data_IF_305486914492
#
_entry.id   IF_305486914492
#
_cell.length_a   1.000
_cell.length_b   1.000
_cell.length_c   1.000
_cell.angle_alpha   90.00
_cell.angle_beta   90.00
_cell.angle_gamma   90.00
#
_symmetry.space_group_name_H-M   'P 1'
#
loop_
_entity.id
_entity.type
_entity.pdbx_description
1 polymer ?
#
# COMPACT_ATOMS: atom_id res chain seq x y z
N UNK A 1 25.01 23.41 -17.05
CA UNK A 1 23.95 23.42 -18.30
C UNK A 1 22.43 22.35 -18.03
N UNK A 2 23.01 21.22 -18.23
CA UNK A 2 22.27 20.34 -17.27
C UNK A 2 21.16 20.45 -16.13
N UNK A 3 22.48 20.58 -15.22
CA UNK A 3 21.71 20.56 -13.65
C UNK A 3 21.14 22.09 -13.39
N UNK A 4 21.81 23.14 -14.23
CA UNK A 4 20.46 24.15 -13.52
C UNK A 4 19.24 24.35 -14.09
N UNK A 5 18.95 23.39 -15.61
CA UNK A 5 17.75 23.11 -16.17
C UNK A 5 16.88 22.04 -15.53
N UNK A 6 17.51 21.09 -14.36
CA UNK A 6 16.85 20.48 -13.79
C UNK A 6 16.06 21.36 -12.55
N UNK A 7 17.41 22.13 -11.93
CA UNK A 7 16.64 23.02 -10.61
C UNK A 7 15.95 23.89 -10.67
N UNK A 8 15.65 24.22 -11.87
CA UNK A 8 14.51 25.19 -12.70
C UNK A 8 13.26 24.86 -12.54
N UNK A 9 13.48 23.24 -13.15
CA UNK A 9 12.48 22.44 -13.32
C UNK A 9 11.49 21.53 -11.76
N UNK A 10 12.84 20.98 -11.29
CA UNK A 10 12.17 19.85 -10.46
C UNK A 10 12.46 20.73 -8.79
N UNK A 11 13.17 21.71 -8.78
CA UNK A 11 13.30 22.72 -7.75
C UNK A 11 14.67 22.59 -7.26
N UNK A 12 15.11 23.20 -5.92
CA UNK A 12 16.60 23.08 -5.23
C UNK A 12 16.46 21.83 -4.42
N UNK A 13 17.34 20.90 -4.12
CA UNK A 13 17.41 19.44 -3.55
C UNK A 13 17.25 20.13 -2.09
N UNK A 14 16.15 19.28 -1.38
CA UNK A 14 16.31 19.20 0.23
C UNK A 14 17.09 18.77 0.78
N UNK A 15 17.50 20.05 1.88
CA UNK A 15 19.01 18.66 2.45
C UNK A 15 18.30 18.07 3.73
N UNK A 16 18.91 17.15 3.99
CA UNK A 16 18.18 15.91 4.90
C UNK A 16 18.05 16.37 5.96
N UNK A 17 18.29 17.54 6.72
CA UNK A 17 17.50 18.32 7.86
C UNK A 17 16.33 18.69 7.79
N UNK A 18 16.07 19.33 6.83
CA UNK A 18 15.42 19.84 6.17
C UNK A 18 13.77 18.70 6.12
N UNK A 19 13.76 17.28 5.66
CA UNK A 19 13.02 16.40 5.84
C UNK A 19 12.37 16.27 6.88
N UNK A 20 12.66 16.64 8.11
CA UNK A 20 11.64 16.62 9.05
C UNK A 20 10.68 17.16 9.28
N UNK A 21 10.61 18.32 8.21
CA UNK A 21 9.70 19.60 8.42
C UNK A 21 8.90 19.60 7.21
N UNK A 22 8.77 18.53 6.69
CA UNK A 22 7.85 17.78 4.96
C UNK A 22 7.45 16.80 5.63
N UNK A 23 7.00 16.36 6.83
CA UNK A 23 6.12 15.31 7.23
C UNK A 23 4.99 15.83 7.14
N UNK A 24 4.35 15.03 6.67
CA UNK A 24 2.83 14.94 6.10
C UNK A 24 1.86 15.12 7.75
N UNK A 25 1.35 16.18 7.86
CA UNK A 25 0.49 16.21 9.05
C UNK A 25 -0.75 14.98 8.75
N UNK A 26 -1.25 14.53 10.08
CA UNK A 26 -2.01 13.38 10.08
C UNK A 26 -3.18 13.62 9.20
N UNK A 27 -3.58 14.41 9.25
CA UNK A 27 -4.85 14.44 8.26
C UNK A 27 -4.47 14.27 6.87
N UNK A 28 -3.83 15.22 6.29
CA UNK A 28 -2.78 14.84 5.23
C UNK A 28 -2.62 13.77 4.84
N UNK A 29 -1.86 13.05 5.56
CA UNK A 29 -1.43 11.45 5.44
C UNK A 29 -2.44 10.73 5.53
N UNK A 30 -3.13 10.78 6.36
CA UNK A 30 -4.82 9.90 6.23
C UNK A 30 -5.10 10.51 5.38
N UNK A 31 -5.14 11.05 4.50
CA UNK A 31 -6.11 11.25 3.16
C UNK A 31 -5.30 10.60 2.16
N UNK A 32 -3.87 10.51 2.18
CA UNK A 32 -3.07 10.31 1.04
C UNK A 32 -2.91 8.95 1.46
N UNK A 33 -2.98 7.90 2.50
CA UNK A 33 -2.67 7.05 2.29
C UNK A 33 -4.27 6.22 2.23
N UNK A 34 -5.31 6.96 2.65
CA UNK A 34 -6.40 6.03 2.51
C UNK A 34 -7.14 6.13 0.97
N UNK A 35 -6.48 7.05 0.30
CA UNK A 35 -6.55 7.07 -0.89
C UNK A 35 -6.33 5.51 -1.91
N UNK A 36 -4.95 4.68 -1.28
CA UNK A 36 -4.45 3.55 -2.08
C UNK A 36 -5.62 2.67 -1.86
N UNK A 37 -5.92 2.16 -0.30
CA UNK A 37 -7.06 1.61 0.17
C UNK A 37 -8.35 1.60 -0.69
N UNK A 38 -8.60 3.11 -0.52
CA UNK A 38 -10.11 3.58 -1.64
C UNK A 38 -10.02 3.32 -2.61
N UNK A 39 -8.95 3.47 -3.58
CA UNK A 39 -8.49 2.96 -5.43
C UNK A 39 -9.38 1.65 -5.07
N UNK A 40 -8.41 0.76 -3.75
CA UNK A 40 -9.04 -0.54 -4.42
C UNK A 40 -10.38 -1.53 -4.44
N UNK A 41 -10.80 -0.48 -3.50
CA UNK A 41 -12.71 -0.42 -3.56
C UNK A 41 -13.11 -0.75 -5.30
N UNK A 42 -12.49 -0.20 -5.46
CA UNK A 42 -13.12 0.57 -7.17
C UNK A 42 -13.03 -0.76 -7.93
N UNK A 43 -12.31 -1.64 -8.03
CA UNK A 43 -11.79 -2.96 -9.15
C UNK A 43 -12.47 -4.08 -8.16
N UNK A 44 -12.04 -3.94 -7.07
CA UNK A 44 -12.60 -5.30 -5.70
C UNK A 44 -14.01 -5.90 -6.18
N UNK A 45 -15.15 -5.48 -6.24
CA UNK A 45 -16.18 -5.50 -6.80
C UNK A 45 -16.33 -6.46 -7.38
N UNK A 46 -15.84 -5.83 -9.03
CA UNK A 46 -15.98 -6.87 -10.60
C UNK A 46 -15.12 -8.08 -10.17
N UNK A 47 -13.79 -7.63 -9.83
CA UNK A 47 -12.92 -8.87 -9.30
C UNK A 47 -13.47 -9.96 -8.63
N UNK A 48 -14.43 -9.42 -7.52
CA UNK A 48 -14.92 -10.69 -6.94
C UNK A 48 -16.58 -11.58 -7.69
N UNK A 49 -17.05 -10.54 -8.15
CA UNK A 49 -17.70 -11.59 -9.08
C UNK A 49 -17.22 -12.05 -10.46
N UNK A 50 -16.10 -11.79 -11.10
CA UNK A 50 -15.57 -12.34 -12.00
C UNK A 50 -15.27 -13.86 -11.65
N UNK A 51 -14.16 -13.44 -10.25
CA UNK A 51 -14.22 -14.83 -9.89
C UNK A 51 -15.55 -15.75 -9.41
N UNK A 52 -16.13 -15.38 -8.96
CA UNK A 52 -17.47 -16.23 -8.44
C UNK A 52 -18.53 -16.63 -10.26
N UNK A 53 -18.14 -16.05 -10.98
CA UNK A 53 -18.78 -16.40 -12.51
C UNK A 53 -18.11 -17.47 -12.61
N UNK A 54 -16.62 -17.74 -12.81
CA UNK A 54 -16.10 -19.35 -12.89
C UNK A 54 -16.10 -20.36 -11.95
N UNK A 55 -16.98 -20.14 -10.61
CA UNK A 55 -17.67 -21.09 -9.85
C UNK A 55 -18.95 -21.16 -10.44
N UNK A 56 -19.47 -20.83 -11.50
CA UNK A 56 -21.03 -21.17 -12.21
C UNK A 56 -21.88 -19.86 -11.03
N UNK A 57 -22.98 -19.81 -11.89
CA UNK A 57 -24.33 -19.34 -12.03
C UNK A 57 -24.69 -19.18 -9.82
N UNK A 58 -24.74 -20.54 -9.23
CA UNK A 58 -25.12 -20.27 -8.29
C UNK A 58 -24.17 -20.04 -7.58
N UNK A 59 -22.81 -19.66 -6.96
CA UNK A 59 -22.09 -18.74 -6.53
C UNK A 59 -22.04 -17.74 -5.86
N UNK A 60 -23.54 -16.83 -6.60
CA UNK A 60 -23.65 -15.24 -5.89
C UNK A 60 -24.30 -15.15 -4.70
N UNK A 61 -24.18 -16.07 -3.83
CA UNK A 61 -24.67 -16.43 -2.20
C UNK A 61 -23.12 -16.09 -1.55
N UNK A 62 -22.21 -16.44 -2.13
CA UNK A 62 -21.15 -16.15 -1.85
C UNK A 62 -20.16 -15.51 -1.23
N UNK A 63 -21.30 -14.07 -2.48
CA UNK A 63 -20.33 -12.51 -1.92
C UNK A 63 -20.01 -12.22 -0.85
N UNK A 64 -21.82 -12.38 0.04
CA UNK A 64 -21.57 -11.64 1.04
C UNK A 64 -20.76 -12.63 2.23
N UNK A 65 -20.93 -13.48 2.12
CA UNK A 65 -20.11 -14.40 3.39
C UNK A 65 -18.35 -14.08 2.98
N UNK A 66 -17.81 -13.51 1.65
CA UNK A 66 -16.68 -13.34 0.96
C UNK A 66 -16.09 -11.85 1.91
N UNK A 67 -17.17 -11.04 1.64
CA UNK A 67 -17.13 -9.70 1.86
C UNK A 67 -16.70 -9.48 3.43
N UNK A 68 -17.73 -10.40 4.01
CA UNK A 68 -17.77 -10.30 5.37
C UNK A 68 -16.12 -10.81 5.80
N UNK A 69 -15.72 -12.43 5.54
CA UNK A 69 -14.38 -12.61 5.76
C UNK A 69 -13.36 -11.31 5.39
N UNK A 70 -13.32 -10.76 4.59
CA UNK A 70 -12.39 -9.53 3.87
C UNK A 70 -12.11 -8.42 5.14
N UNK A 71 -13.78 -8.18 5.54
CA UNK A 71 -13.93 -7.14 6.63
C UNK A 71 -13.29 -7.44 7.99
N UNK A 72 -13.54 -8.91 8.31
CA UNK A 72 -12.58 -9.22 9.62
C UNK A 72 -10.81 -9.56 8.71
N UNK A 73 -10.56 -10.08 8.01
CA UNK A 73 -9.14 -9.64 7.65
C UNK A 73 -8.73 -8.60 7.48
N UNK A 74 -9.48 -7.38 7.50
CA UNK A 74 -8.99 -5.98 7.01
C UNK A 74 -8.58 -5.69 8.41
N UNK A 75 -9.62 -6.23 9.85
CA UNK A 75 -9.41 -5.89 10.96
C UNK A 75 -8.39 -6.46 11.41
N UNK A 76 -8.43 -8.02 11.92
CA UNK A 76 -6.88 -8.58 12.14
C UNK A 76 -5.94 -7.63 11.62
N UNK A 77 -5.51 -7.53 10.12
CA UNK A 77 -4.26 -6.89 9.70
C UNK A 77 -4.01 -5.24 10.27
N UNK A 78 -4.93 -4.33 10.59
CA UNK A 78 -5.07 -3.09 10.94
C UNK A 78 -5.00 -3.23 12.63
N UNK A 79 -5.66 -4.47 13.38
CA UNK A 79 -4.78 -4.74 14.93
C UNK A 79 -3.49 -4.87 14.60
N UNK A 80 -2.67 -5.57 13.91
CA UNK A 80 -1.61 -6.24 13.74
C UNK A 80 -0.53 -5.25 13.42
N UNK A 81 -1.01 -4.39 12.20
CA UNK A 81 -0.23 -3.12 12.46
C UNK A 81 -0.22 -2.07 13.31
N UNK A 82 -1.07 -1.91 14.25
CA UNK A 82 -0.90 -1.10 15.80
C UNK A 82 -0.22 -1.99 16.25
N UNK A 83 0.30 -2.94 16.86
CA UNK A 83 1.18 -3.28 17.37
C UNK A 83 2.31 -3.53 17.28
N UNK A 84 2.71 -3.67 15.64
CA UNK A 84 3.98 -3.33 14.53
C UNK A 84 4.20 -1.75 15.17
N UNK A 85 3.62 -1.15 14.76
CA UNK A 85 4.01 0.42 14.61
C UNK A 85 4.01 0.95 15.96
N UNK A 86 3.67 0.12 17.23
CA UNK A 86 4.27 0.63 18.56
C UNK A 86 5.75 -0.14 18.92
N UNK A 87 5.36 -1.55 18.70
CA UNK A 87 6.96 -1.88 18.63
C UNK A 87 7.69 -1.64 18.51
N UNK A 88 7.98 -0.95 16.83
CA UNK A 88 9.33 -0.43 16.04
C UNK A 88 8.66 1.17 15.93
N UNK A 89 8.79 2.10 16.93
CA UNK A 89 8.39 3.55 16.80
C UNK A 89 9.26 4.37 15.69
N UNK A 90 10.50 3.90 15.51
CA UNK A 90 11.37 4.58 14.53
C UNK A 90 11.05 4.50 13.09
N UNK A 91 10.02 4.27 12.71
CA UNK A 91 9.52 3.25 11.52
C UNK A 91 10.48 2.34 11.09
N UNK A 92 10.26 2.40 9.53
CA UNK A 92 10.85 1.29 8.63
C UNK A 92 10.02 0.21 7.98
N UNK A 93 8.61 0.56 8.01
CA UNK A 93 8.38 -0.17 7.01
C UNK A 93 8.41 -2.14 7.56
N UNK A 94 7.86 -2.90 6.38
CA UNK A 94 8.16 -3.89 6.55
C UNK A 94 9.07 -4.88 6.41
N UNK A 95 10.37 -4.23 5.32
CA UNK A 95 11.76 -4.50 5.72
C UNK A 95 12.36 -4.19 6.65
N UNK A 96 12.36 -2.97 7.22
CA UNK A 96 13.00 -3.25 8.57
C UNK A 96 12.49 -4.08 9.97
N UNK A 97 10.94 -4.41 9.82
CA UNK A 97 10.66 -4.94 10.43
C UNK A 97 11.37 -6.80 10.62
N UNK A 98 10.85 -6.83 9.65
CA UNK A 98 11.36 -8.31 8.84
C UNK A 98 12.63 -8.56 9.04
N UNK A 99 13.68 -7.63 8.64
CA UNK A 99 15.08 -7.82 8.80
C UNK A 99 15.70 -7.92 10.45
N UNK A 100 14.91 -7.36 11.24
CA UNK A 100 14.98 -7.11 12.82
C UNK A 100 14.75 -8.56 13.48
N UNK A 101 13.54 -9.01 13.08
CA UNK A 101 12.75 -9.99 13.24
C UNK A 101 13.29 -11.59 12.46
N UNK A 102 13.82 -11.56 11.70
CA UNK A 102 13.81 -12.38 11.09
C UNK A 102 15.06 -12.90 10.33
N UNK A 103 15.87 -11.96 10.22
CA UNK A 103 17.12 -11.82 9.45
C UNK A 103 17.13 -11.12 8.09
N UNK A 104 18.26 -11.38 7.47
CA UNK A 104 18.62 -9.84 6.28
C UNK A 104 18.08 -10.53 5.33
N UNK A 105 18.09 -11.79 5.18
CA UNK A 105 17.48 -12.76 3.93
C UNK A 105 15.79 -12.50 3.62
N UNK A 106 15.16 -12.55 4.84
CA UNK A 106 13.65 -12.01 5.13
C UNK A 106 13.49 -10.60 4.82
N UNK A 107 14.43 -10.02 5.58
CA UNK A 107 14.73 -8.27 5.03
C UNK A 107 14.92 -8.13 3.64
N UNK A 108 15.53 -8.79 2.82
CA UNK A 108 15.51 -8.29 1.63
C UNK A 108 14.42 -8.87 0.49
N UNK A 109 14.21 -10.46 0.92
CA UNK A 109 12.52 -10.71 0.19
C UNK A 109 11.48 -9.70 0.56
N UNK A 110 11.14 -9.21 1.51
CA UNK A 110 10.52 -8.40 1.91
C UNK A 110 10.50 -6.54 0.93
N UNK A 111 12.35 -6.23 1.34
CA UNK A 111 11.88 -5.28 0.03
C UNK A 111 11.69 -5.25 -1.33
N UNK A 112 11.91 -6.66 -2.13
CA UNK A 112 11.83 -6.91 -3.54
C UNK A 112 10.47 -6.97 -3.73
N UNK A 113 9.71 -7.46 -2.82
CA UNK A 113 8.43 -8.04 -2.84
C UNK A 113 7.72 -6.31 -2.65
N UNK A 114 7.98 -5.65 -2.02
CA UNK A 114 7.70 -4.08 -2.09
C UNK A 114 7.96 -3.30 -3.05
N UNK A 115 9.45 -3.37 -3.87
CA UNK A 115 9.69 -3.17 -5.25
C UNK A 115 8.31 -3.23 -6.20
N UNK A 116 7.80 -4.60 -6.50
CA UNK A 116 7.25 -5.18 -7.13
C UNK A 116 5.88 -4.48 -7.05
N UNK A 117 5.46 -4.64 -5.44
CA UNK A 117 4.15 -4.11 -5.51
C UNK A 117 3.78 -2.64 -5.77
N UNK A 118 4.93 -1.71 -5.27
CA UNK A 118 4.71 -0.15 -6.15
C UNK A 118 4.52 -0.36 -7.54
N UNK A 119 5.06 -1.24 -8.42
CA UNK A 119 4.98 -1.04 -9.80
C UNK A 119 3.89 -1.63 -10.26
N UNK A 120 3.40 -2.48 -9.49
CA UNK A 120 1.96 -3.38 -9.64
C UNK A 120 0.79 -2.48 -9.32
N UNK A 121 1.02 -2.07 -7.78
CA UNK A 121 -0.18 -1.03 -7.50
C UNK A 121 -0.34 0.02 -8.73
N UNK A 122 0.84 0.86 -9.00
CA UNK A 122 0.84 1.76 -10.67
C UNK A 122 -0.05 1.73 -11.28
N UNK A 123 0.43 0.50 -11.56
CA UNK A 123 -0.24 -0.16 -13.53
C UNK A 123 -1.75 -0.66 -13.20
N UNK A 124 -2.36 -1.32 -12.31
CA UNK A 124 -3.05 -1.73 -11.85
C UNK A 124 -4.32 -0.54 -11.46
N UNK A 125 -3.96 0.45 -10.76
CA UNK A 125 -4.86 1.52 -10.70
C UNK A 125 -4.85 2.88 -12.14
N UNK A 126 -3.78 2.65 -12.94
CA UNK A 126 -4.09 3.41 -14.23
C UNK A 126 -4.95 2.39 -15.07
N UNK A 127 -4.93 1.02 -15.12
CA UNK A 127 -5.23 -0.09 -16.04
C UNK A 127 -7.34 -0.17 -15.50
N UNK A 128 -7.70 0.18 -14.19
CA UNK A 128 -8.70 0.42 -13.76
C UNK A 128 -9.35 2.12 -13.53
N UNK A 129 -8.42 2.68 -13.89
CA UNK A 129 -8.79 4.19 -13.86
C UNK A 129 -9.50 4.59 -15.47
N UNK A 130 -8.71 3.90 -16.45
CA UNK A 130 -8.65 4.01 -17.85
C UNK A 130 -10.51 3.27 -18.14
N UNK A 131 -10.25 1.92 -17.31
CA UNK A 131 -11.70 0.89 -18.00
C UNK A 131 -13.27 1.58 -17.44
#
# INVERSE_FOLDING_TARGET
>A
MLAELKRLVVGQPLSTEQQQHERLNKVTALAVFSSDALSSVAYATEAILAALLLGGLGAGWLSLPIAGGIVMLLMVVGFSYRQTIRAFPTGGGAYIVSRQSLGDTAGLVAAASLLIDYVLTVAVSICAGVA
#
